data_IF_106946421675
#
_entry.id   IF_106946421675
#
_cell.length_a   1.000
_cell.length_b   1.000
_cell.length_c   1.000
_cell.angle_alpha   90.00
_cell.angle_beta   90.00
_cell.angle_gamma   90.00
#
_symmetry.space_group_name_H-M   'P 1'
#
loop_
_entity.id
_entity.type
_entity.pdbx_description
1 polymer ?
#
# COMPACT_ATOMS: atom_id res chain seq x y z
N UNK A 1 2.53 20.90 -2.76
CA UNK A 1 2.69 19.42 -3.01
C UNK A 1 1.76 19.12 -4.27
N UNK A 2 1.91 17.67 -4.55
CA UNK A 2 0.68 17.49 -5.32
C UNK A 2 0.54 16.04 -4.68
N UNK A 3 -1.12 16.32 -4.32
CA UNK A 3 -1.69 14.69 -3.66
C UNK A 3 -2.65 13.63 -4.98
N UNK A 4 -2.49 13.09 -4.68
CA UNK A 4 -3.14 11.67 -5.46
C UNK A 4 -3.65 10.56 -4.71
N UNK A 5 -4.42 9.90 -5.29
CA UNK A 5 -5.00 8.75 -4.45
C UNK A 5 -5.49 7.33 -5.33
N UNK A 6 -5.62 6.07 -4.80
CA UNK A 6 -5.89 5.21 -5.60
C UNK A 6 -7.71 4.99 -5.05
N UNK A 7 -8.27 5.11 -6.07
CA UNK A 7 -9.85 5.07 -5.95
C UNK A 7 -10.30 3.13 -5.30
N UNK A 8 -9.65 2.40 -5.90
CA UNK A 8 -10.12 0.89 -6.11
C UNK A 8 -8.87 -0.12 -5.49
N UNK A 9 -9.02 -0.39 -3.98
CA UNK A 9 -8.19 -0.82 -2.98
C UNK A 9 -8.95 -1.82 -2.07
N UNK A 10 -8.39 -2.65 -1.41
CA UNK A 10 -9.10 -3.85 -0.91
C UNK A 10 -8.07 -4.13 0.35
N UNK A 11 -8.99 -4.18 1.60
CA UNK A 11 -7.72 -5.18 3.04
C UNK A 11 -8.26 -5.81 3.69
N UNK A 12 -7.37 -6.45 4.58
CA UNK A 12 -8.05 -7.02 5.46
C UNK A 12 -6.86 -6.93 6.63
N UNK A 13 -7.81 -6.82 7.90
CA UNK A 13 -6.47 -6.43 9.27
C UNK A 13 -7.22 -7.31 10.32
N UNK A 14 -6.60 -8.15 11.25
CA UNK A 14 -6.15 -8.76 12.72
C UNK A 14 -5.95 -7.64 13.06
N UNK A 15 -6.60 -7.37 14.71
CA UNK A 15 -6.09 -6.63 15.80
C UNK A 15 -6.46 -7.73 17.25
N UNK A 16 -5.60 -7.62 17.45
CA UNK A 16 -5.05 -8.23 19.06
C UNK A 16 -4.73 -7.05 19.87
N UNK A 17 -5.11 -6.67 20.45
CA UNK A 17 -5.02 -5.46 21.70
C UNK A 17 -3.74 -6.37 22.70
N UNK A 18 -3.91 -7.37 23.23
CA UNK A 18 -3.35 -8.10 23.92
C UNK A 18 -1.86 -8.51 23.81
N UNK A 19 -2.03 -8.99 22.48
CA UNK A 19 -0.75 -9.97 21.07
C UNK A 19 -0.86 -9.31 20.03
N UNK A 20 0.00 -7.98 19.97
CA UNK A 20 0.24 -7.43 18.78
C UNK A 20 0.92 -7.78 17.47
N UNK A 21 1.92 -9.11 18.29
CA UNK A 21 2.37 -9.55 17.26
C UNK A 21 1.46 -10.93 16.27
N UNK A 22 0.68 -11.11 16.98
CA UNK A 22 -0.95 -11.85 16.15
C UNK A 22 -1.12 -10.90 14.74
N UNK A 23 -1.42 -9.22 14.73
CA UNK A 23 -1.66 -8.87 13.80
C UNK A 23 -1.32 -8.76 12.75
N UNK A 24 -2.48 -8.62 11.38
CA UNK A 24 -1.51 -9.04 10.10
C UNK A 24 -2.83 -7.69 9.47
N UNK A 25 -1.93 -7.30 8.58
CA UNK A 25 -2.79 -6.21 7.73
C UNK A 25 -1.78 -6.85 6.43
N UNK A 26 -2.88 -7.15 5.48
CA UNK A 26 -3.13 -7.13 3.81
C UNK A 26 -3.67 -6.08 3.16
N UNK A 27 -3.09 -5.39 2.09
CA UNK A 27 -3.83 -4.15 0.90
C UNK A 27 -3.50 -4.83 -0.47
N UNK A 28 -4.58 -5.00 -0.68
CA UNK A 28 -3.92 -4.88 -2.41
C UNK A 28 -5.06 -3.73 -2.65
N UNK A 29 -3.85 -3.11 -3.58
CA UNK A 29 -4.50 -2.10 -4.66
C UNK A 29 -4.60 -2.06 -5.87
N UNK A 30 -5.51 -1.83 -6.65
CA UNK A 30 -5.58 -1.52 -8.22
C UNK A 30 -5.08 -0.18 -8.72
N UNK A 31 -3.72 -0.47 -8.89
CA UNK A 31 -3.08 0.34 -9.47
C UNK A 31 -3.55 1.50 -10.69
N UNK A 32 -4.41 0.85 -11.85
CA UNK A 32 -5.36 1.44 -12.36
C UNK A 32 -6.01 2.70 -12.02
N UNK A 33 -6.95 2.64 -10.89
CA UNK A 33 -7.55 3.46 -10.40
C UNK A 33 -6.74 4.98 -9.70
N UNK A 34 -5.32 4.74 -9.95
CA UNK A 34 -4.53 6.46 -9.86
C UNK A 34 -5.69 7.15 -10.07
N UNK A 35 -5.75 8.21 -9.27
CA UNK A 35 -6.68 9.72 -9.37
C UNK A 35 -5.76 10.52 -8.57
N UNK A 36 -5.34 12.00 -9.01
CA UNK A 36 -4.74 12.92 -8.87
C UNK A 36 -5.34 14.03 -9.53
N UNK A 37 -6.67 13.79 -9.50
CA UNK A 37 -7.35 14.79 -10.51
C UNK A 37 -6.97 15.31 -11.25
N UNK A 38 -6.18 15.23 -12.43
CA UNK A 38 -5.76 15.38 -13.82
C UNK A 38 -5.66 14.13 -14.53
N UNK A 39 -6.87 14.26 -15.38
CA UNK A 39 -6.57 12.74 -16.29
C UNK A 39 -5.34 12.92 -17.41
N UNK A 40 -4.80 13.46 -18.11
CA UNK A 40 -3.53 13.43 -18.54
C UNK A 40 -2.36 13.22 -17.61
N UNK A 41 -2.47 13.36 -16.47
CA UNK A 41 -1.12 12.65 -15.44
C UNK A 41 -1.45 11.47 -15.24
N UNK A 42 -3.10 10.93 -15.08
CA UNK A 42 -3.39 9.75 -14.33
C UNK A 42 -3.31 8.99 -15.54
N UNK A 43 -3.41 9.94 -16.97
CA UNK A 43 -2.95 8.48 -17.96
C UNK A 43 -1.24 8.07 -17.87
N UNK A 44 -0.59 9.33 -17.67
CA UNK A 44 1.04 9.51 -17.66
C UNK A 44 1.43 8.01 -16.16
N UNK A 45 0.86 8.82 -15.75
CA UNK A 45 1.47 7.80 -14.38
C UNK A 45 0.73 6.36 -14.52
N UNK A 46 0.15 5.75 -15.32
CA UNK A 46 -0.57 4.54 -15.48
C UNK A 46 0.56 3.90 -16.59
N UNK A 47 1.04 4.60 -17.05
CA UNK A 47 1.96 3.80 -18.18
C UNK A 47 3.27 3.46 -17.90
N UNK A 48 3.90 3.31 -18.53
CA UNK A 48 5.70 1.76 -18.19
C UNK A 48 6.39 2.82 -17.47
N UNK A 49 6.34 4.00 -18.05
CA UNK A 49 7.59 4.62 -17.29
C UNK A 49 7.14 5.04 -15.51
N UNK A 50 6.09 4.88 -15.46
CA UNK A 50 5.84 4.70 -14.14
C UNK A 50 5.26 3.51 -13.60
N UNK A 51 3.70 3.42 -13.05
CA UNK A 51 3.44 2.23 -12.57
C UNK A 51 3.00 1.29 -13.26
N UNK A 52 3.29 0.84 -14.30
CA UNK A 52 3.64 0.27 -15.51
C UNK A 52 1.77 -0.89 -15.39
N UNK A 53 0.98 -0.19 -15.30
CA UNK A 53 -0.55 -0.55 -15.16
C UNK A 53 -0.80 -1.75 -15.64
N UNK A 54 -0.41 -1.01 -16.85
CA UNK A 54 -0.67 -2.78 -18.21
C UNK A 54 0.13 -3.86 -17.63
N UNK A 55 1.32 -3.85 -17.08
CA UNK A 55 1.59 -5.37 -16.89
C UNK A 55 1.58 -5.31 -15.51
N UNK A 56 1.34 -4.70 -14.60
CA UNK A 56 0.92 -5.03 -13.10
C UNK A 56 0.17 -4.05 -12.65
N UNK A 57 -0.87 -4.94 -12.40
CA UNK A 57 -2.52 -4.08 -12.34
C UNK A 57 -2.73 -3.61 -10.97
N UNK A 58 -1.68 -4.47 -10.40
CA UNK A 58 -2.16 -4.64 -8.59
C UNK A 58 -0.68 -4.26 -7.83
N UNK A 59 -1.09 -3.26 -7.15
CA UNK A 59 0.09 -3.49 -5.78
C UNK A 59 -0.29 -3.95 -4.60
N UNK A 60 0.52 -4.88 -3.73
CA UNK A 60 0.40 -5.67 -2.89
C UNK A 60 1.26 -5.06 -1.50
N UNK A 61 0.55 -4.73 -0.11
CA UNK A 61 1.15 -5.41 1.34
C UNK A 61 0.89 -5.83 1.94
N UNK A 62 1.69 -6.50 2.50
CA UNK A 62 1.60 -7.89 3.57
C UNK A 62 2.60 -7.51 4.64
N UNK A 63 2.13 -7.35 6.22
CA UNK A 63 2.71 -7.09 7.17
C UNK A 63 3.67 -8.22 7.44
N UNK A 64 4.78 -8.55 7.95
CA UNK A 64 5.29 -9.27 8.33
C UNK A 64 5.97 -9.28 10.24
N UNK A 65 5.68 -7.93 10.32
CA UNK A 65 6.10 -7.51 11.98
C UNK A 65 4.56 -6.47 12.49
N UNK A 66 3.91 -6.57 13.56
CA UNK A 66 3.48 -5.53 14.30
C UNK A 66 4.41 -5.15 15.42
N UNK A 67 4.57 -4.12 15.70
CA UNK A 67 4.94 -3.64 17.52
C UNK A 67 4.16 -2.65 17.33
N UNK A 68 4.42 -2.29 19.42
CA UNK A 68 4.00 -1.08 19.99
C UNK A 68 5.25 -0.29 19.93
N UNK A 69 5.02 1.39 19.41
CA UNK A 69 6.40 2.22 19.88
C UNK A 69 5.75 3.43 20.38
N UNK A 70 4.77 3.67 22.02
CA UNK A 70 4.95 4.43 22.95
C UNK A 70 3.10 3.61 22.55
N UNK A 71 2.69 5.13 22.05
CA UNK A 71 1.34 5.25 21.22
C UNK A 71 0.75 4.59 20.16
N UNK A 72 1.60 4.45 19.25
CA UNK A 72 1.98 4.59 17.71
C UNK A 72 2.01 2.69 17.30
N UNK A 73 1.85 2.13 16.21
CA UNK A 73 2.62 0.72 15.98
C UNK A 73 3.04 1.00 14.69
N UNK A 74 3.96 0.34 14.83
CA UNK A 74 5.15 -0.16 13.65
C UNK A 74 4.96 -1.12 12.92
N UNK A 75 4.01 -1.19 11.61
CA UNK A 75 3.54 -2.14 10.99
C UNK A 75 4.82 -2.13 9.43
N UNK A 76 5.76 -3.36 9.90
CA UNK A 76 6.49 -3.61 8.96
C UNK A 76 5.89 -4.66 7.84
N UNK A 77 6.07 -4.63 6.65
CA UNK A 77 5.66 -5.45 5.69
C UNK A 77 6.44 -5.18 4.42
N UNK A 78 6.30 -6.46 3.56
CA UNK A 78 6.79 -6.66 1.94
C UNK A 78 5.51 -5.52 1.09
N UNK A 79 6.14 -4.73 0.76
CA UNK A 79 5.52 -3.70 -0.45
C UNK A 79 5.47 -4.10 -1.85
N UNK A 80 4.68 -4.96 -2.60
CA UNK A 80 4.88 -4.77 -3.97
C UNK A 80 4.70 -3.62 -4.39
N UNK A 81 4.77 -3.43 -5.81
CA UNK A 81 4.81 -2.75 -6.61
C UNK A 81 5.44 -2.74 -7.77
N UNK A 82 4.47 -2.26 -9.05
CA UNK A 82 5.50 -2.21 -10.45
C UNK A 82 6.25 -3.69 -10.91
N UNK A 83 5.87 -5.01 -10.33
CA UNK A 83 6.48 -6.14 -9.89
C UNK A 83 8.11 -6.46 -9.02
N UNK A 84 7.90 -4.84 -8.31
CA UNK A 84 9.19 -5.04 -7.67
C UNK A 84 8.70 -5.40 -5.73
N UNK A 85 9.40 -6.13 -5.10
CA UNK A 85 9.14 -6.43 -3.42
C UNK A 85 9.94 -5.89 -2.68
N UNK A 86 9.66 -4.70 -1.59
CA UNK A 86 11.00 -4.54 -0.80
C UNK A 86 10.20 -3.80 0.42
N UNK A 87 10.91 -4.63 1.64
CA UNK A 87 10.28 -4.14 2.90
C UNK A 87 9.94 -2.55 3.07
N UNK A 88 8.78 -2.06 3.52
CA UNK A 88 8.96 -1.16 3.99
C UNK A 88 7.72 -1.23 5.83
N UNK A 89 8.17 -0.08 6.70
CA UNK A 89 7.39 0.57 7.75
C UNK A 89 6.57 1.42 7.79
N UNK A 90 5.51 1.30 8.25
CA UNK A 90 3.90 2.23 8.59
C UNK A 90 3.72 2.48 9.52
N UNK A 91 4.03 3.62 10.14
CA UNK A 91 3.73 4.38 11.24
C UNK A 91 2.03 4.19 11.16
N UNK A 92 1.06 3.54 12.15
CA UNK A 92 -0.24 3.86 12.31
C UNK A 92 0.07 4.46 13.68
N UNK A 93 -0.98 5.52 13.78
CA UNK A 93 -1.62 6.21 14.99
C UNK A 93 -3.27 5.71 15.63
#
# INVERSE_FOLDING_TARGET
>A
WLYGTFKDFDGTFTFDEKNPAADKVNVTINTTSVDTNHAERDKHLRSADFLNTAKYPQATFTSTSVKKDGDELDITGDLTLNGVTKPVTLEAK
#
